data_IF_366226189363
#
_entry.id   IF_366226189363
#
_cell.length_a   1.000
_cell.length_b   1.000
_cell.length_c   1.000
_cell.angle_alpha   90.00
_cell.angle_beta   90.00
_cell.angle_gamma   90.00
#
_symmetry.space_group_name_H-M   'P 1'
#
loop_
_entity.id
_entity.type
_entity.pdbx_description
1 polymer ?
#
# COMPACT_ATOMS: atom_id res chain seq x y z
N UNK A 1 38.89 -1.50 30.92
CA UNK A 1 38.85 -1.45 29.81
C UNK A 1 38.25 -2.71 29.19
N UNK A 2 37.18 -2.65 28.46
CA UNK A 2 36.30 -4.04 27.84
C UNK A 2 36.36 -3.74 26.47
N UNK A 3 37.06 -4.62 25.97
CA UNK A 3 37.11 -4.77 24.18
C UNK A 3 35.90 -5.35 24.06
N UNK A 4 35.18 -4.39 22.94
CA UNK A 4 34.46 -5.21 21.76
C UNK A 4 34.84 -5.54 20.66
N UNK A 5 35.25 -6.80 20.46
CA UNK A 5 35.41 -7.35 19.91
C UNK A 5 34.69 -7.13 18.44
N UNK A 6 35.30 -7.17 17.13
CA UNK A 6 34.62 -6.40 15.92
C UNK A 6 33.58 -7.92 15.70
N UNK A 7 32.00 -7.54 15.89
CA UNK A 7 30.73 -8.12 15.37
C UNK A 7 30.73 -7.15 14.12
N UNK A 8 30.68 -7.84 12.93
CA UNK A 8 30.38 -7.11 12.04
C UNK A 8 28.85 -7.25 12.18
N UNK A 9 28.62 -6.14 12.30
CA UNK A 9 26.66 -5.62 12.48
C UNK A 9 26.12 -6.21 11.17
N UNK A 10 25.47 -7.39 11.35
CA UNK A 10 24.31 -8.02 10.04
C UNK A 10 23.59 -6.60 9.95
N UNK A 11 23.81 -6.34 8.70
CA UNK A 11 22.75 -5.19 8.53
C UNK A 11 21.81 -6.02 7.84
N UNK A 12 20.34 -5.68 7.92
CA UNK A 12 19.07 -6.09 7.66
C UNK A 12 18.21 -5.08 6.59
N UNK A 13 18.18 -5.22 5.24
CA UNK A 13 18.38 -4.95 4.22
C UNK A 13 16.50 -4.72 3.80
N UNK A 14 15.72 -3.75 3.60
CA UNK A 14 14.27 -3.88 3.66
C UNK A 14 14.38 -3.46 2.05
N UNK A 15 13.63 -3.81 0.84
CA UNK A 15 13.40 -3.59 -0.07
C UNK A 15 11.68 -3.12 -0.31
N UNK A 16 11.92 -2.04 -0.93
CA UNK A 16 10.59 -1.63 -1.62
C UNK A 16 10.61 -1.56 -3.10
N UNK A 17 9.08 -2.48 -3.51
CA UNK A 17 9.15 -2.48 -4.70
C UNK A 17 8.66 -1.47 -5.38
N UNK A 18 9.34 -0.84 -6.55
CA UNK A 18 9.01 0.14 -7.03
C UNK A 18 8.90 1.93 -5.94
N UNK A 19 8.89 2.89 -7.50
CA UNK A 19 9.30 4.06 -6.91
C UNK A 19 8.10 4.82 -6.52
N UNK A 20 6.66 4.26 -6.64
CA UNK A 20 5.38 4.77 -6.36
C UNK A 20 5.39 4.58 -4.92
N UNK A 21 4.31 6.04 -4.28
CA UNK A 21 4.23 6.52 -3.06
C UNK A 21 5.63 6.62 -2.42
N UNK A 22 6.31 7.16 -2.65
CA UNK A 22 7.88 7.55 -2.04
C UNK A 22 7.53 8.01 -0.80
N UNK A 23 6.27 8.60 -0.15
CA UNK A 23 6.13 8.77 0.98
C UNK A 23 6.33 7.18 2.18
N UNK A 24 5.89 6.41 1.50
CA UNK A 24 6.26 5.14 2.18
C UNK A 24 7.63 4.68 2.94
N UNK A 25 8.76 4.92 1.45
CA UNK A 25 9.68 4.89 1.96
C UNK A 25 10.76 5.70 2.36
N UNK A 26 10.38 6.86 2.48
CA UNK A 26 11.09 8.12 2.60
C UNK A 26 10.72 8.21 4.29
N UNK A 27 9.57 8.05 4.92
CA UNK A 27 9.07 7.87 6.28
C UNK A 27 9.47 6.91 7.08
N UNK A 28 9.98 6.15 6.33
CA UNK A 28 10.53 4.30 6.82
C UNK A 28 12.13 4.87 6.92
N UNK A 29 12.48 5.36 6.09
CA UNK A 29 14.08 5.86 6.09
C UNK A 29 14.52 6.66 7.23
N UNK A 30 13.26 7.86 7.39
CA UNK A 30 13.64 9.05 8.92
C UNK A 30 13.48 8.20 9.96
N UNK A 31 12.57 7.63 9.93
CA UNK A 31 11.85 6.56 11.15
C UNK A 31 13.20 5.64 11.59
N UNK A 32 13.79 5.01 10.75
CA UNK A 32 15.05 4.35 10.96
C UNK A 32 16.60 5.13 10.72
N UNK A 33 16.84 6.60 10.82
CA UNK A 33 17.95 7.21 11.08
C UNK A 33 18.42 7.06 12.16
N UNK A 34 17.88 6.23 13.70
CA UNK A 34 18.33 6.16 14.39
C UNK A 34 18.99 4.20 15.06
N UNK A 35 18.68 3.82 13.38
CA UNK A 35 19.27 2.15 13.35
C UNK A 35 19.35 2.28 12.24
N UNK A 36 21.51 2.14 12.02
CA UNK A 36 21.86 2.34 11.14
C UNK A 36 22.41 0.71 10.79
N UNK A 37 22.15 -0.19 11.04
CA UNK A 37 21.98 -1.97 10.93
C UNK A 37 20.62 -2.34 10.08
N UNK A 38 19.89 -0.95 9.78
CA UNK A 38 18.93 -1.12 9.13
C UNK A 38 18.61 -0.18 7.67
N UNK A 39 18.63 -0.75 6.66
CA UNK A 39 19.21 -0.28 5.22
C UNK A 39 18.02 -0.23 4.49
N UNK A 40 17.14 0.56 3.79
CA UNK A 40 16.41 0.80 3.06
C UNK A 40 16.58 1.51 1.86
N UNK A 41 15.91 0.32 0.65
CA UNK A 41 16.40 0.22 -0.58
C UNK A 41 15.04 0.92 -1.42
N UNK A 42 14.59 0.87 -2.34
CA UNK A 42 13.40 1.09 -3.75
C UNK A 42 14.17 0.80 -4.54
N UNK A 43 13.74 -0.45 -5.29
CA UNK A 43 14.35 -0.72 -6.73
C UNK A 43 13.06 -1.09 -7.64
N UNK A 44 13.29 -0.55 -8.89
CA UNK A 44 12.69 -0.66 -10.04
C UNK A 44 11.75 -1.79 -9.68
N UNK A 45 10.46 -2.13 -10.53
CA UNK A 45 9.54 -3.09 -10.95
C UNK A 45 10.52 -4.52 -11.85
N UNK A 46 11.11 -3.99 -12.28
CA UNK A 46 11.48 -4.73 -13.27
C UNK A 46 12.63 -5.92 -12.58
N UNK A 47 13.62 -5.06 -12.09
CA UNK A 47 14.53 -5.27 -11.76
C UNK A 47 14.46 -6.41 -10.03
N UNK A 48 13.82 -6.25 -9.29
CA UNK A 48 12.97 -6.71 -8.36
C UNK A 48 13.55 -8.69 -8.48
N UNK A 49 12.87 -9.01 -9.33
CA UNK A 49 13.33 -10.47 -9.64
C UNK A 49 14.95 -10.83 -9.47
N UNK A 50 15.47 -9.95 -9.83
CA UNK A 50 16.83 -10.18 -10.05
C UNK A 50 18.11 -9.45 -8.55
N UNK A 51 17.29 -8.98 -7.91
CA UNK A 51 17.84 -8.54 -6.04
C UNK A 51 17.23 -9.17 -5.24
N UNK A 52 16.10 -9.18 -5.15
CA UNK A 52 14.73 -9.38 -4.30
C UNK A 52 15.74 -11.10 -2.88
N UNK A 53 16.93 -11.66 -3.38
CA UNK A 53 17.36 -12.51 -2.55
C UNK A 53 18.41 -11.83 -1.87
N UNK A 54 18.68 -11.09 -1.72
CA UNK A 54 19.58 -9.61 -0.89
C UNK A 54 18.97 -9.31 -0.04
N UNK A 55 17.64 -9.57 0.06
CA UNK A 55 17.05 -8.62 1.19
C UNK A 55 16.31 -10.02 2.06
N UNK A 56 16.04 -9.30 3.52
CA UNK A 56 15.24 -9.88 4.73
C UNK A 56 13.90 -9.28 4.69
N UNK A 57 13.55 -8.31 4.02
CA UNK A 57 12.20 -7.44 4.06
C UNK A 57 11.72 -7.13 2.63
N UNK A 58 10.65 -7.55 1.71
CA UNK A 58 10.45 -6.80 1.03
C UNK A 58 8.76 -6.23 1.41
N UNK A 59 8.49 -4.81 1.07
CA UNK A 59 7.45 -3.82 1.21
C UNK A 59 6.70 -4.51 -0.46
N UNK A 60 5.95 -5.04 -0.50
CA UNK A 60 5.07 -4.91 -1.49
C UNK A 60 4.14 -4.13 -2.16
N UNK A 61 4.12 -3.65 -3.17
CA UNK A 61 3.32 -2.31 -3.35
C UNK A 61 2.30 -2.38 -4.18
N UNK A 62 2.96 -2.17 -5.78
CA UNK A 62 1.58 -2.08 -6.97
C UNK A 62 2.73 -3.59 -7.91
N UNK A 63 3.14 -4.62 -7.46
CA UNK A 63 3.71 -5.58 -7.96
C UNK A 63 2.93 -6.59 -7.30
N UNK A 64 2.61 -7.74 -8.39
CA UNK A 64 2.70 -8.99 -8.22
C UNK A 64 3.66 -9.89 -7.72
N UNK A 65 3.71 -10.84 -6.36
CA UNK A 65 4.95 -11.77 -5.78
C UNK A 65 4.73 -13.08 -6.03
N UNK A 66 4.52 -13.69 -7.49
CA UNK A 66 4.32 -14.93 -7.32
C UNK A 66 4.92 -15.98 -6.82
N UNK A 67 4.55 -17.37 -7.31
CA UNK A 67 5.72 -18.73 -6.54
C UNK A 67 7.31 -18.45 -7.46
N UNK A 68 7.51 -18.04 -8.67
CA UNK A 68 8.60 -17.64 -9.43
C UNK A 68 9.65 -16.79 -8.74
N UNK A 69 9.08 -15.64 -8.24
CA UNK A 69 9.67 -14.54 -7.61
C UNK A 69 9.65 -14.94 -6.32
N UNK A 70 9.35 -15.62 -5.62
CA UNK A 70 9.37 -15.88 -4.32
C UNK A 70 10.66 -17.07 -3.71
N UNK A 71 10.43 -17.93 -4.93
CA UNK A 71 11.92 -18.89 -5.12
C UNK A 71 13.15 -18.35 -5.04
N UNK A 72 13.22 -17.03 -5.70
CA UNK A 72 14.26 -16.40 -5.98
C UNK A 72 15.24 -15.75 -4.48
N UNK A 73 13.99 -15.44 -3.54
CA UNK A 73 13.64 -15.11 -2.13
C UNK A 73 14.41 -15.50 -1.20
N UNK A 74 15.47 -16.09 -1.49
CA UNK A 74 17.02 -16.81 -0.41
C UNK A 74 17.04 -16.60 1.01
N UNK A 75 17.01 -15.28 0.93
CA UNK A 75 17.33 -14.71 2.63
C UNK A 75 15.87 -13.99 3.36
N UNK A 76 15.04 -13.72 2.71
CA UNK A 76 13.55 -13.22 3.16
C UNK A 76 13.07 -14.14 4.41
N UNK A 77 12.58 -12.79 5.09
CA UNK A 77 11.99 -13.26 6.76
C UNK A 77 10.79 -12.97 6.57
N UNK A 78 10.61 -12.02 5.73
CA UNK A 78 8.99 -11.12 5.85
C UNK A 78 8.62 -10.07 4.44
N UNK A 79 7.27 -10.80 4.33
CA UNK A 79 6.37 -10.01 2.90
C UNK A 79 5.86 -8.90 3.71
N UNK A 80 5.86 -8.26 3.58
CA UNK A 80 4.68 -7.04 4.05
C UNK A 80 4.00 -6.24 2.62
N UNK A 81 2.71 -6.82 2.04
CA UNK A 81 1.93 -5.80 1.81
C UNK A 81 1.77 -4.78 2.34
N UNK A 82 1.85 -3.28 1.16
CA UNK A 82 1.48 -2.08 1.60
C UNK A 82 0.14 -2.31 1.36
N UNK A 83 -0.64 -2.53 2.12
CA UNK A 83 -2.41 -2.45 2.35
C UNK A 83 -3.04 -3.43 2.99
N UNK A 84 -4.59 -3.45 2.83
CA UNK A 84 -5.35 -3.90 3.73
C UNK A 84 -5.38 -5.53 3.08
N UNK A 85 -5.23 -5.50 1.46
CA UNK A 85 -5.18 -6.65 0.37
C UNK A 85 -4.45 -7.57 0.60
N UNK A 86 -4.36 -8.72 0.40
CA UNK A 86 -3.25 -9.76 0.26
C UNK A 86 -3.13 -10.33 -0.86
N UNK A 87 -3.52 -10.27 -2.11
CA UNK A 87 -3.43 -10.21 -3.65
C UNK A 87 -2.46 -9.94 -3.94
N UNK A 88 -1.55 -9.42 -3.75
CA UNK A 88 -0.22 -9.15 -4.21
C UNK A 88 0.84 -10.52 -4.18
N UNK A 89 0.34 -11.04 -2.83
CA UNK A 89 1.57 -12.02 -2.44
C UNK A 89 1.09 -13.10 -2.41
N UNK A 90 1.46 -14.19 -3.56
CA UNK A 90 1.23 -15.91 -2.91
C UNK A 90 1.67 -16.49 -2.14
N UNK A 91 0.52 -16.61 -1.20
CA UNK A 91 0.68 -17.02 0.33
C UNK A 91 1.08 -17.88 0.72
N UNK A 92 0.65 -19.35 -0.51
CA UNK A 92 1.12 -20.20 -0.04
C UNK A 92 2.12 -20.80 -0.80
N UNK A 93 2.53 -20.18 -1.71
CA UNK A 93 4.20 -20.23 -1.51
C UNK A 93 5.56 -19.97 -1.00
N UNK A 94 4.98 -18.22 -0.46
CA UNK A 94 5.58 -17.48 1.28
C UNK A 94 5.57 -18.62 1.80
N UNK A 95 4.39 -19.12 2.20
CA UNK A 95 4.50 -19.92 3.51
C UNK A 95 5.15 -21.39 3.55
N UNK A 96 5.38 -22.17 2.04
CA UNK A 96 6.36 -22.83 1.92
C UNK A 96 7.24 -22.72 1.86
N UNK A 97 7.86 -21.92 1.48
CA UNK A 97 9.19 -21.00 1.87
C UNK A 97 9.30 -20.57 2.92
N UNK A 98 8.45 -20.90 3.85
CA UNK A 98 9.02 -20.56 5.51
C UNK A 98 8.97 -19.30 5.60
N UNK A 99 8.71 -18.27 4.71
CA UNK A 99 8.20 -16.79 4.79
C UNK A 99 7.15 -15.98 5.27
N UNK A 100 7.06 -15.39 6.32
CA UNK A 100 6.07 -14.59 6.51
C UNK A 100 5.27 -13.77 5.82
N UNK A 101 4.17 -13.58 5.88
CA UNK A 101 3.34 -12.72 5.07
C UNK A 101 2.92 -11.72 6.14
N UNK A 102 2.71 -10.03 5.88
CA UNK A 102 1.95 -9.28 6.90
C UNK A 102 1.20 -8.40 5.87
N UNK A 103 0.12 -8.09 6.50
CA UNK A 103 -0.68 -6.79 5.89
C UNK A 103 -0.79 -5.58 6.74
N UNK A 104 -1.09 -4.13 5.88
CA UNK A 104 -1.93 -3.55 6.79
C UNK A 104 -2.76 -3.76 7.36
N UNK A 105 -3.30 -3.43 8.89
CA UNK A 105 -4.67 -4.12 9.27
C UNK A 105 -5.94 -2.81 9.03
N UNK A 106 -6.67 -2.66 8.68
CA UNK A 106 -7.51 -1.71 7.94
C UNK A 106 -8.22 -0.60 9.71
N UNK A 107 -8.38 -1.45 10.95
CA UNK A 107 -8.98 -0.98 11.98
C UNK A 107 -8.00 -0.01 12.19
N UNK A 108 -6.29 -0.56 12.39
CA UNK A 108 -5.31 0.45 12.95
C UNK A 108 -4.78 1.72 11.95
N UNK A 109 -5.73 2.09 11.08
CA UNK A 109 -5.10 2.50 9.84
C UNK A 109 -6.82 4.18 9.55
N UNK A 110 -6.47 4.60 9.13
CA UNK A 110 -7.86 5.94 8.39
C UNK A 110 -7.82 5.41 7.20
N UNK A 111 -7.60 4.16 6.80
CA UNK A 111 -8.36 3.57 5.54
C UNK A 111 -9.66 3.84 5.29
N UNK A 112 -10.69 2.89 6.52
CA UNK A 112 -11.78 2.87 6.59
C UNK A 112 -12.65 4.03 6.31
N UNK A 113 -12.44 5.18 7.02
CA UNK A 113 -12.53 6.41 7.17
C UNK A 113 -12.52 7.38 6.15
N UNK A 114 -11.39 6.91 5.07
CA UNK A 114 -11.26 7.68 4.24
C UNK A 114 -12.00 6.84 2.51
N UNK A 115 -12.07 5.52 3.41
CA UNK A 115 -13.28 5.15 2.16
C UNK A 115 -14.72 5.54 2.30
N UNK A 116 -14.86 5.85 3.63
CA UNK A 116 -16.50 6.33 3.61
C UNK A 116 -16.91 7.53 3.62
N UNK A 117 -15.77 8.71 3.78
CA UNK A 117 -15.70 9.99 3.56
C UNK A 117 -15.76 10.09 2.06
N UNK A 118 -15.08 9.14 0.82
CA UNK A 118 -15.36 9.06 -0.48
C UNK A 118 -16.34 8.68 -0.92
N UNK A 119 -17.12 7.43 -0.41
CA UNK A 119 -18.55 6.88 -0.32
C UNK A 119 -19.66 8.06 -0.26
N UNK A 120 -19.61 9.09 0.64
CA UNK A 120 -20.50 10.32 0.92
C UNK A 120 -20.16 11.24 -0.02
N UNK A 121 -19.00 11.11 -0.38
CA UNK A 121 -18.47 12.55 -1.23
C UNK A 121 -19.15 12.03 -3.23
N UNK A 122 -18.75 10.52 -2.86
CA UNK A 122 -19.10 10.18 -4.76
C UNK A 122 -20.74 10.28 -4.21
N UNK A 123 -21.86 9.88 -3.27
CA UNK A 123 -22.74 10.14 -3.54
C UNK A 123 -23.35 11.29 -3.70
N UNK A 124 -23.38 12.13 -2.85
CA UNK A 124 -23.45 13.84 -3.39
C UNK A 124 -23.07 14.28 -4.68
N UNK A 125 -21.50 13.87 -4.89
CA UNK A 125 -21.41 14.38 -6.68
C UNK A 125 -22.58 14.02 -7.50
N UNK A 126 -22.50 12.64 -7.38
CA UNK A 126 -23.79 11.89 -8.51
C UNK A 126 -25.06 12.93 -8.37
N UNK A 127 -25.65 12.73 -6.98
CA UNK A 127 -27.13 13.99 -7.15
C UNK A 127 -26.92 15.05 -7.27
N UNK A 128 -26.01 15.73 -7.61
CA UNK A 128 -25.23 16.99 -7.55
C UNK A 128 -25.44 16.71 -9.77
N UNK A 129 -25.06 15.74 -10.17
CA UNK A 129 -24.59 15.59 -11.47
C UNK A 129 -23.39 16.49 -11.31
N UNK A 130 -22.29 16.24 -11.20
CA UNK A 130 -20.78 17.09 -10.63
C UNK A 130 -20.53 16.94 -12.09
N UNK A 131 -20.55 15.99 -12.74
CA UNK A 131 -19.70 16.07 -14.35
C UNK A 131 -20.25 17.34 -15.24
N UNK A 132 -21.50 16.92 -15.32
CA UNK A 132 -22.80 17.99 -16.01
C UNK A 132 -22.56 19.36 -15.90
N UNK A 133 -22.30 19.58 -14.38
CA UNK A 133 -21.82 20.87 -13.50
C UNK A 133 -20.82 21.46 -14.23
N UNK A 134 -20.06 20.73 -13.88
CA UNK A 134 -18.60 20.99 -14.72
C UNK A 134 -18.70 21.53 -15.75
N UNK A 135 -19.67 21.29 -16.95
CA UNK A 135 -19.58 21.61 -18.12
C UNK A 135 -20.57 23.02 -18.04
N UNK A 136 -21.51 23.12 -17.38
CA UNK A 136 -22.59 24.14 -17.05
C UNK A 136 -21.93 25.21 -16.89
N UNK A 137 -21.08 25.20 -15.74
CA UNK A 137 -20.13 26.40 -15.29
C UNK A 137 -19.31 26.60 -16.60
N UNK A 138 -18.24 26.18 -17.12
CA UNK A 138 -17.69 26.51 -18.37
C UNK A 138 -18.63 27.24 -19.21
N UNK A 139 -19.69 26.46 -19.27
CA UNK A 139 -20.33 27.88 -20.65
C UNK A 139 -21.36 29.13 -19.78
N UNK A 140 -21.28 28.77 -18.47
CA UNK A 140 -21.92 30.19 -17.70
C UNK A 140 -23.56 30.13 -17.94
N UNK A 141 -23.87 28.89 -17.92
CA UNK A 141 -25.23 28.08 -17.85
C UNK A 141 -25.73 28.26 -16.56
N UNK A 142 -26.98 28.69 -16.06
CA UNK A 142 -27.20 28.78 -14.30
C UNK A 142 -28.81 27.87 -14.36
N UNK A 143 -28.50 27.62 -13.42
CA UNK A 143 -29.57 26.52 -12.97
C UNK A 143 -29.58 25.27 -13.79
N UNK A 144 -28.99 24.87 -14.35
CA UNK A 144 -28.61 23.52 -15.23
C UNK A 144 -27.61 22.55 -14.89
N UNK A 145 -27.69 21.71 -14.77
CA UNK A 145 -28.50 21.03 -14.57
C UNK A 145 -29.19 20.98 -13.23
N UNK A 146 -30.09 20.62 -13.04
CA UNK A 146 -30.95 20.38 -11.52
C UNK A 146 -30.40 19.08 -10.95
N UNK A 147 -29.93 19.49 -9.87
CA UNK A 147 -29.48 18.17 -8.94
C UNK A 147 -30.81 17.79 -8.04
N UNK A 148 -30.20 16.90 -7.38
CA UNK A 148 -31.25 16.22 -6.51
C UNK A 148 -30.29 16.17 -4.97
N UNK A 149 -31.66 16.39 -4.00
CA UNK A 149 -31.19 16.14 -2.68
C UNK A 149 -30.89 15.01 -2.08
N UNK A 150 -29.86 14.74 -0.75
CA UNK A 150 -29.94 13.38 -0.33
C UNK A 150 -30.96 13.27 0.86
N UNK A 151 -31.54 14.76 1.43
CA UNK A 151 -32.64 14.67 1.83
C UNK A 151 -33.88 13.84 1.76
N UNK A 152 -34.39 13.27 2.42
CA UNK A 152 -35.55 11.96 1.83
C UNK A 152 -35.59 10.64 1.49
N UNK A 153 -34.31 10.20 0.68
CA UNK A 153 -33.64 9.43 -0.01
C UNK A 153 -33.22 8.49 0.97
N UNK A 154 -33.41 6.93 0.71
CA UNK A 154 -32.51 5.91 0.88
C UNK A 154 -31.38 5.49 0.37
N UNK A 155 -30.29 5.53 1.88
CA UNK A 155 -28.92 4.64 1.53
C UNK A 155 -29.18 3.46 1.60
N UNK A 156 -28.42 2.62 1.04
CA UNK A 156 -28.26 1.12 1.44
C UNK A 156 -26.97 0.81 1.46
N UNK A 157 -26.44 0.58 2.31
CA UNK A 157 -25.02 0.01 2.56
C UNK A 157 -25.00 -1.69 2.43
N UNK A 158 -24.16 -2.22 1.79
CA UNK A 158 -23.91 -3.67 1.41
C UNK A 158 -22.53 -3.77 1.88
N UNK A 159 -22.53 -4.28 3.06
CA UNK A 159 -21.62 -5.22 3.49
C UNK A 159 -20.94 -6.75 2.73
N UNK A 160 -20.30 -7.14 2.25
CA UNK A 160 -19.97 -8.26 1.83
C UNK A 160 -18.22 -8.80 2.78
N UNK A 161 -19.14 -9.77 3.73
CA UNK A 161 -17.83 -10.71 4.47
C UNK A 161 -17.28 -11.55 3.22
N UNK A 162 -15.88 -11.87 3.10
CA UNK A 162 -15.13 -13.02 2.76
C UNK A 162 -13.99 -13.62 3.43
#
# INVERSE_FOLDING_TARGET
MVNYGDDQKHITRALFCGSHFPSSQNYTREYLKDYPFIQVDDVPLDDVPDVIGNYQICVVKSMKLDSVIISRAKNMKLLMQFGVGVEGIDIDAATKSGIKVARIPSDATGNAASCAEMAIYLILGLLRKQKELKTSVKQKMLGEPTGETLLGKTVSVFTLFF
#
